data_IF_026568292812
#
_entry.id   IF_026568292812
#
_cell.length_a   1.000
_cell.length_b   1.000
_cell.length_c   1.000
_cell.angle_alpha   90.00
_cell.angle_beta   90.00
_cell.angle_gamma   90.00
#
_symmetry.space_group_name_H-M   'P 1'
#
loop_
_entity.id
_entity.type
_entity.pdbx_description
1 polymer ?
#
# COMPACT_ATOMS: atom_id res chain seq x y z
N UNK A 1 14.57 -30.63 15.89
CA UNK A 1 13.21 -30.02 14.67
C UNK A 1 11.89 -29.38 15.02
N UNK A 2 11.33 -28.09 15.23
CA UNK A 2 9.98 -28.18 15.68
C UNK A 2 9.01 -27.84 14.33
N UNK A 3 8.28 -28.86 14.36
CA UNK A 3 7.24 -29.00 12.83
C UNK A 3 6.54 -27.59 13.05
N UNK A 4 7.13 -26.17 12.02
CA UNK A 4 6.37 -25.36 11.82
C UNK A 4 5.07 -25.51 11.18
N UNK A 5 3.57 -25.08 12.14
CA UNK A 5 2.33 -25.37 11.63
C UNK A 5 1.84 -24.23 10.63
N UNK A 6 1.25 -24.66 9.94
CA UNK A 6 0.31 -23.55 8.76
C UNK A 6 -0.01 -22.50 9.59
N UNK A 7 -0.69 -22.71 10.94
CA UNK A 7 -1.49 -21.77 11.27
C UNK A 7 -0.50 -20.60 12.00
N UNK A 8 0.94 -21.08 12.12
CA UNK A 8 2.10 -20.12 12.51
C UNK A 8 2.78 -19.67 11.80
N UNK A 9 2.71 -20.13 10.28
CA UNK A 9 3.52 -19.26 8.96
C UNK A 9 2.55 -18.51 8.58
N UNK A 10 0.94 -19.00 8.54
CA UNK A 10 0.08 -17.93 8.20
C UNK A 10 0.08 -16.58 9.59
N UNK A 11 -0.04 -17.06 10.51
CA UNK A 11 0.37 -15.83 11.74
C UNK A 11 1.71 -14.93 11.39
N UNK A 12 2.67 -15.56 11.31
CA UNK A 12 3.79 -14.39 10.83
C UNK A 12 3.79 -13.80 9.79
N UNK A 13 3.08 -14.39 8.72
CA UNK A 13 3.07 -13.39 7.31
C UNK A 13 1.98 -12.42 7.74
N UNK A 14 0.96 -13.16 8.52
CA UNK A 14 0.00 -11.47 8.71
C UNK A 14 0.56 -10.53 9.85
N UNK A 15 1.38 -11.19 10.63
CA UNK A 15 2.33 -9.57 11.73
C UNK A 15 2.79 -8.44 10.73
N UNK A 16 3.78 -9.58 9.45
CA UNK A 16 4.90 -8.97 8.90
C UNK A 16 3.82 -7.83 7.64
N UNK A 17 2.82 -8.53 7.14
CA UNK A 17 2.00 -7.33 6.44
C UNK A 17 1.36 -6.27 7.37
N UNK A 18 1.13 -6.60 7.98
CA UNK A 18 0.76 -5.33 9.38
C UNK A 18 1.87 -4.08 9.67
N UNK A 19 3.15 -5.14 9.80
CA UNK A 19 4.40 -4.29 9.97
C UNK A 19 4.42 -3.29 8.48
N UNK A 20 4.39 -3.73 7.85
CA UNK A 20 4.36 -3.22 5.92
C UNK A 20 3.87 -1.74 6.18
N UNK A 21 2.16 -2.15 6.45
CA UNK A 21 0.91 -1.19 5.82
C UNK A 21 1.50 -0.51 7.41
N UNK A 22 1.89 -0.42 8.55
CA UNK A 22 2.02 0.80 9.36
C UNK A 22 3.46 1.38 9.16
N UNK A 23 4.36 0.79 8.13
CA UNK A 23 4.97 1.39 8.02
C UNK A 23 5.08 2.71 6.68
N UNK A 24 4.30 2.33 5.90
CA UNK A 24 3.25 2.84 4.76
C UNK A 24 2.69 4.37 5.26
N UNK A 25 1.82 3.64 5.92
CA UNK A 25 0.57 4.66 6.30
C UNK A 25 1.98 5.65 7.45
N UNK A 26 2.54 5.15 8.17
CA UNK A 26 3.33 6.21 8.90
C UNK A 26 4.20 7.45 8.09
N UNK A 27 4.60 6.40 7.39
CA UNK A 27 5.32 7.31 6.31
C UNK A 27 4.78 8.36 5.50
N UNK A 28 3.92 7.71 4.74
CA UNK A 28 2.78 8.55 3.97
C UNK A 28 2.34 9.68 5.29
N UNK A 29 1.78 9.58 6.24
CA UNK A 29 0.92 10.43 6.81
C UNK A 29 1.73 11.69 7.39
N UNK A 30 3.34 11.52 7.51
CA UNK A 30 4.34 12.18 7.98
C UNK A 30 4.77 12.95 6.91
N UNK A 31 4.76 12.43 5.80
CA UNK A 31 5.42 13.29 4.37
C UNK A 31 3.88 14.18 4.81
N UNK A 32 2.48 13.58 4.58
CA UNK A 32 1.20 14.76 3.87
C UNK A 32 1.34 15.96 4.92
N UNK A 33 1.43 15.56 6.42
CA UNK A 33 1.34 16.68 7.66
C UNK A 33 2.44 17.85 7.22
N UNK A 34 3.74 16.96 7.09
CA UNK A 34 4.91 17.59 6.99
C UNK A 34 4.29 18.82 5.78
N UNK A 35 3.93 18.48 4.68
CA UNK A 35 3.61 19.03 3.89
C UNK A 35 2.38 20.58 3.72
N UNK A 36 1.62 19.78 4.56
CA UNK A 36 0.49 20.75 4.64
C UNK A 36 0.26 21.38 5.63
N UNK A 37 1.52 21.16 6.63
CA UNK A 37 1.82 22.34 7.63
C UNK A 37 2.93 23.01 7.70
N UNK A 38 3.75 22.94 6.30
CA UNK A 38 5.06 23.78 6.33
C UNK A 38 4.49 24.99 5.33
N UNK A 39 3.61 24.87 4.45
CA UNK A 39 3.43 25.76 3.46
C UNK A 39 1.64 26.62 4.09
N UNK A 40 2.24 27.60 3.96
CA UNK A 40 1.03 28.58 3.91
C UNK A 40 0.19 28.42 2.22
N UNK A 41 0.81 29.08 1.46
CA UNK A 41 0.73 29.28 0.26
C UNK A 41 -0.22 28.34 -0.11
N UNK A 42 -1.50 28.68 -0.78
CA UNK A 42 -2.83 28.30 -0.93
C UNK A 42 -2.63 28.33 -3.04
N UNK A 43 -1.59 27.29 -3.31
CA UNK A 43 -2.10 26.75 -4.68
C UNK A 43 -3.04 25.99 -5.11
N UNK A 44 -4.06 26.25 -5.98
CA UNK A 44 -5.24 25.50 -6.16
C UNK A 44 -4.41 24.30 -6.79
N UNK A 45 -3.83 23.55 -6.71
CA UNK A 45 -3.32 22.32 -7.35
C UNK A 45 -4.19 21.12 -6.94
N UNK A 46 -4.17 20.03 -7.88
CA UNK A 46 -5.04 19.06 -7.40
C UNK A 46 -4.10 18.01 -6.37
N UNK A 47 -2.59 18.51 -6.18
CA UNK A 47 -1.61 17.79 -5.53
C UNK A 47 -2.06 17.87 -4.04
N UNK A 48 -2.58 19.31 -3.83
CA UNK A 48 -2.79 19.34 -2.30
C UNK A 48 -4.29 18.80 -1.76
N UNK A 49 -5.39 19.11 -2.73
CA UNK A 49 -6.37 18.52 -2.08
C UNK A 49 -6.10 16.68 -2.31
N UNK A 50 -5.32 16.34 -3.03
CA UNK A 50 -4.84 15.23 -3.22
C UNK A 50 -4.12 14.46 -1.89
N UNK A 51 -3.51 15.29 -1.29
CA UNK A 51 -2.37 15.13 -0.14
C UNK A 51 -3.76 15.07 1.25
N UNK A 52 -4.26 16.13 1.16
CA UNK A 52 -5.43 15.99 2.17
C UNK A 52 -6.51 14.62 2.43
N UNK A 53 -6.73 14.03 1.03
CA UNK A 53 -7.37 12.74 1.17
C UNK A 53 -6.60 11.73 1.73
N UNK A 54 -5.32 12.14 1.53
CA UNK A 54 -4.33 10.51 1.83
C UNK A 54 -4.32 10.95 3.14
N UNK A 55 -4.16 11.53 4.00
CA UNK A 55 -3.83 12.16 5.22
C UNK A 55 -4.73 11.94 6.15
N UNK A 56 -6.53 12.30 5.90
CA UNK A 56 -7.63 11.46 5.71
C UNK A 56 -8.11 10.41 6.24
N UNK A 57 -7.76 9.98 4.92
CA UNK A 57 -7.99 8.05 4.45
C UNK A 57 -6.72 7.16 5.08
N UNK A 58 -5.61 7.19 5.29
CA UNK A 58 -4.84 6.31 6.10
C UNK A 58 -5.66 6.00 7.07
N UNK A 59 -5.26 6.39 8.10
CA UNK A 59 -5.65 6.44 9.24
C UNK A 59 -6.87 5.79 9.92
N UNK A 60 -7.88 6.23 9.13
CA UNK A 60 -8.69 5.37 8.70
C UNK A 60 -9.00 3.73 8.41
N UNK A 61 -8.47 3.43 7.40
CA UNK A 61 -7.93 2.41 6.49
C UNK A 61 -7.06 1.19 7.47
N UNK A 62 -6.32 2.35 8.04
CA UNK A 62 -5.46 1.54 8.71
C UNK A 62 -6.31 0.94 10.33
N UNK A 63 -7.13 1.44 11.13
CA UNK A 63 -8.19 0.88 12.21
C UNK A 63 -8.91 0.16 11.80
N UNK A 64 -9.47 0.17 10.00
CA UNK A 64 -10.51 -0.71 9.28
C UNK A 64 -9.58 -1.98 9.45
N UNK A 65 -8.25 -1.67 8.82
CA UNK A 65 -7.30 -3.40 9.04
C UNK A 65 -6.88 -4.02 10.34
N UNK A 66 -7.00 -2.86 11.34
CA UNK A 66 -6.60 -3.75 12.37
C UNK A 66 -7.86 -4.64 13.21
N UNK A 67 -8.70 -3.98 12.74
CA UNK A 67 -10.76 -4.49 13.73
C UNK A 67 -11.11 -5.75 12.57
N UNK A 68 -10.85 -5.51 10.92
CA UNK A 68 -11.30 -6.43 10.09
C UNK A 68 -10.22 -7.71 9.62
N UNK A 69 -9.30 -7.25 9.72
CA UNK A 69 -7.77 -7.24 8.65
C UNK A 69 -8.31 -7.68 6.96
N UNK A 70 -8.90 -9.01 6.89
CA UNK A 70 -9.00 -9.36 5.59
C UNK A 70 -9.86 -7.97 4.56
N UNK A 71 -11.18 -7.69 5.36
CA UNK A 71 -11.74 -6.52 4.63
C UNK A 71 -10.73 -5.58 4.64
N UNK A 72 -10.42 -5.22 5.57
CA UNK A 72 -9.29 -3.46 5.75
C UNK A 72 -8.19 -3.58 4.51
N UNK A 73 -7.65 -4.52 4.30
CA UNK A 73 -6.56 -5.11 3.13
C UNK A 73 -7.15 -4.81 1.91
N UNK A 74 -7.91 -5.29 1.76
CA UNK A 74 -9.16 -5.15 0.41
C UNK A 74 -9.37 -4.12 0.12
N UNK A 75 -10.10 -2.96 1.37
CA UNK A 75 -10.62 -1.70 0.93
C UNK A 75 -8.91 -0.43 1.18
N UNK A 76 -7.74 -1.15 1.81
CA UNK A 76 -6.47 -0.39 1.81
C UNK A 76 -6.09 -0.47 0.33
N UNK A 77 -5.88 -1.35 -0.22
CA UNK A 77 -5.24 -1.84 -1.66
C UNK A 77 -6.50 -0.72 -2.74
N UNK A 78 -7.32 -1.10 -2.51
CA UNK A 78 -8.54 -0.57 -3.65
C UNK A 78 -8.65 0.66 -3.30
N UNK A 79 -8.18 1.25 -2.31
CA UNK A 79 -7.58 3.01 -2.09
C UNK A 79 -6.78 2.89 -2.75
N UNK A 80 -5.32 2.46 -2.50
CA UNK A 80 -3.99 2.60 -2.90
C UNK A 80 -3.69 2.53 -4.41
N UNK A 81 -4.17 1.58 -5.26
CA UNK A 81 -4.65 1.57 -6.36
C UNK A 81 -4.82 2.90 -7.55
N UNK A 82 -6.18 3.15 -7.65
CA UNK A 82 -6.61 4.27 -7.87
C UNK A 82 -5.85 6.04 -7.50
N UNK A 83 -5.45 6.16 -5.97
CA UNK A 83 -5.05 7.23 -5.78
C UNK A 83 -3.21 7.60 -6.00
N UNK A 84 -2.38 6.05 -5.88
CA UNK A 84 -1.17 5.98 -6.43
C UNK A 84 -0.96 6.74 -8.29
N UNK A 85 -2.06 6.06 -8.77
CA UNK A 85 -2.17 6.63 -9.93
C UNK A 85 -2.61 7.95 -10.75
N UNK A 86 -3.51 8.64 -9.72
CA UNK A 86 -3.73 9.88 -9.71
C UNK A 86 -2.72 10.73 -9.18
N UNK A 87 -2.31 10.37 -8.11
CA UNK A 87 -0.78 11.34 -7.80
C UNK A 87 -0.20 11.46 -8.28
N UNK A 88 0.52 10.14 -9.55
CA UNK A 88 1.27 9.93 -9.89
C UNK A 88 0.99 11.08 -11.61
N UNK A 89 -0.40 10.92 -11.83
CA UNK A 89 -0.60 11.91 -13.04
C UNK A 89 -0.72 13.82 -12.39
N UNK A 90 -0.94 14.11 -11.11
CA UNK A 90 -0.96 15.05 -10.28
C UNK A 90 0.30 15.73 -10.38
N UNK A 91 1.54 14.88 -9.95
CA UNK A 91 2.32 15.27 -9.73
C UNK A 91 3.63 15.79 -10.62
N UNK A 92 3.31 14.72 -11.79
CA UNK A 92 4.05 14.99 -12.95
C UNK A 92 3.70 16.22 -13.81
N UNK A 93 2.27 16.71 -13.72
CA UNK A 93 1.90 17.41 -14.62
C UNK A 93 1.18 18.85 -13.99
N UNK A 94 1.77 19.35 -13.02
CA UNK A 94 1.64 19.95 -11.94
C UNK A 94 2.42 21.40 -12.23
N UNK A 95 1.71 22.42 -12.52
CA UNK A 95 2.54 24.05 -12.59
C UNK A 95 2.67 24.56 -11.29
N UNK A 96 2.15 24.20 -10.58
CA UNK A 96 2.28 24.55 -8.86
C UNK A 96 4.20 24.66 -8.10
N UNK A 97 4.75 23.48 -8.37
CA UNK A 97 5.78 22.81 -8.39
C UNK A 97 6.71 24.14 -7.37
N UNK A 98 6.95 24.82 -8.25
CA UNK A 98 7.47 26.43 -7.38
C UNK A 98 6.67 26.83 -5.93
N UNK A 99 5.49 26.92 -5.97
CA UNK A 99 4.44 27.77 -5.12
C UNK A 99 4.44 27.08 -3.84
N UNK A 100 4.52 25.74 -4.04
CA UNK A 100 4.54 24.60 -2.86
C UNK A 100 5.40 23.23 -2.97
N UNK A 101 6.71 23.63 -3.30
CA UNK A 101 7.82 22.56 -3.23
C UNK A 101 7.84 21.49 -2.37
N UNK A 102 7.51 21.37 -0.94
CA UNK A 102 7.33 20.66 0.02
C UNK A 102 5.68 19.49 0.07
N UNK A 103 4.88 20.15 -1.00
CA UNK A 103 4.13 19.52 -1.30
C UNK A 103 4.10 18.22 -2.74
N UNK A 104 5.37 18.74 -3.24
CA UNK A 104 5.49 17.73 -4.46
C UNK A 104 6.94 16.98 -3.48
N UNK A 105 7.38 17.38 -3.09
CA UNK A 105 8.57 16.07 -1.74
C UNK A 105 7.45 15.31 -1.58
N UNK A 106 6.56 15.83 -1.25
CA UNK A 106 5.97 14.73 -0.08
C UNK A 106 4.72 13.60 -1.07
N UNK A 107 4.52 13.89 -2.08
CA UNK A 107 3.74 13.69 -3.57
C UNK A 107 5.12 12.34 -3.72
N UNK A 108 5.94 12.94 -4.13
CA UNK A 108 7.20 11.68 -4.76
C UNK A 108 7.13 10.90 -3.55
N UNK A 109 7.29 10.73 -2.30
CA UNK A 109 7.33 10.05 -1.18
C UNK A 109 6.37 9.14 -1.48
N UNK A 110 5.13 9.59 -1.34
CA UNK A 110 3.56 8.88 -1.49
C UNK A 110 4.04 8.27 -2.35
N UNK A 111 4.07 8.51 -3.64
CA UNK A 111 4.59 7.89 -5.14
C UNK A 111 4.83 6.61 -4.57
N UNK A 112 6.11 6.61 -4.28
CA UNK A 112 7.26 5.66 -4.32
C UNK A 112 6.74 5.01 -2.33
N UNK A 113 6.67 5.06 -2.11
CA UNK A 113 5.96 4.36 -0.99
C UNK A 113 4.82 3.24 -1.17
N UNK A 114 3.60 4.16 -2.31
CA UNK A 114 2.54 3.39 -2.40
C UNK A 114 2.78 2.09 -3.67
N UNK A 115 3.59 2.30 -4.97
CA UNK A 115 3.87 1.22 -6.29
C UNK A 115 5.31 0.48 -5.23
N UNK A 116 5.39 1.03 -4.26
CA UNK A 116 6.81 -0.01 -3.92
C UNK A 116 5.34 -1.31 -2.82
N UNK A 117 4.95 -1.18 -2.24
CA UNK A 117 3.70 -1.62 -1.67
C UNK A 117 3.19 -2.48 -2.41
N UNK A 118 2.26 -2.13 -3.23
CA UNK A 118 1.42 -2.55 -4.40
C UNK A 118 2.66 -3.72 -5.16
N UNK A 119 3.99 -3.41 -5.43
CA UNK A 119 5.06 -4.36 -5.76
C UNK A 119 5.19 -5.29 -5.12
N UNK A 120 5.36 -5.20 -3.86
CA UNK A 120 5.32 -6.14 -3.16
C UNK A 120 4.21 -7.44 -3.00
N UNK A 121 2.95 -6.44 -3.20
CA UNK A 121 1.69 -7.40 -2.93
C UNK A 121 1.50 -8.24 -4.06
N UNK A 122 2.14 -7.56 -5.81
CA UNK A 122 2.01 -8.26 -6.83
C UNK A 122 2.75 -9.20 -7.01
N UNK A 123 3.92 -8.88 -6.31
CA UNK A 123 5.08 -10.71 -6.20
C UNK A 123 4.36 -11.60 -5.28
N UNK A 124 3.75 -11.14 -4.40
CA UNK A 124 3.22 -12.39 -2.88
C UNK A 124 2.10 -13.02 -4.18
N UNK A 125 1.54 -12.21 -4.46
CA UNK A 125 0.06 -12.79 -5.35
C UNK A 125 0.96 -13.65 -6.66
N UNK A 126 1.87 -13.19 -6.87
CA UNK A 126 2.78 -14.11 -8.03
C UNK A 126 3.40 -15.31 -7.14
N UNK A 127 3.90 -15.20 -6.51
CA UNK A 127 4.39 -16.62 -5.55
C UNK A 127 3.32 -17.63 -5.17
N UNK A 128 2.19 -17.21 -4.58
CA UNK A 128 1.25 -17.75 -4.07
C UNK A 128 0.41 -18.45 -5.83
N UNK A 129 0.53 -17.56 -6.69
CA UNK A 129 -0.63 -18.47 -7.67
C UNK A 129 0.31 -19.28 -8.45
N UNK A 130 1.62 -19.21 -8.78
CA UNK A 130 2.90 -20.17 -8.64
C UNK A 130 2.57 -21.57 -8.47
N UNK A 131 3.19 -21.68 -6.84
CA UNK A 131 2.49 -22.64 -5.70
C UNK A 131 1.57 -23.31 -5.52
N UNK A 132 -0.01 -22.31 -5.95
CA UNK A 132 -0.96 -23.12 -6.48
C UNK A 132 -0.95 -24.03 -7.82
N UNK A 133 -0.46 -23.71 -8.53
CA UNK A 133 -0.28 -24.29 -10.44
C UNK A 133 0.32 -25.78 -9.75
N UNK A 134 1.97 -25.16 -8.84
CA UNK A 134 2.34 -26.21 -8.63
C UNK A 134 2.07 -27.59 -8.27
N UNK A 135 1.37 -26.99 -6.90
CA UNK A 135 0.55 -27.63 -6.05
C UNK A 135 -0.81 -28.41 -6.95
N UNK A 136 -0.83 -27.81 -8.15
CA UNK A 136 -2.54 -28.62 -8.73
C UNK A 136 -1.55 -29.86 -9.91
N UNK A 137 -0.93 -29.48 -10.01
CA UNK A 137 0.32 -30.44 -11.27
C UNK A 137 0.59 -31.53 -10.14
N UNK A 138 0.93 -31.30 -9.27
CA UNK A 138 1.43 -32.69 -8.29
C UNK A 138 0.08 -33.22 -8.05
N UNK A 139 -0.94 -32.62 -7.58
CA UNK A 139 -2.21 -33.47 -6.98
C UNK A 139 -2.69 -34.39 -8.06
N UNK A 140 -2.66 -33.94 -9.47
CA UNK A 140 -3.28 -34.36 -10.88
C UNK A 140 -2.55 -35.82 -11.17
N UNK A 141 -0.93 -35.85 -11.08
CA UNK A 141 -0.28 -36.71 -10.88
C UNK A 141 -0.68 -37.83 -9.95
N UNK A 142 -0.28 -37.68 -8.98
CA UNK A 142 -0.96 -38.96 -7.43
C UNK A 142 -2.62 -39.23 -7.69
N UNK A 143 -2.91 -38.15 -8.21
CA UNK A 143 -4.72 -39.51 -8.35
C UNK A 143 -4.31 -40.42 -9.84
N UNK A 144 -3.24 -40.06 -10.68
CA UNK A 144 -3.06 -40.83 -11.83
C UNK A 144 -2.14 -42.33 -11.35
N UNK A 145 -1.43 -42.17 -10.37
CA UNK A 145 -0.59 -43.18 -9.93
C UNK A 145 -1.96 -44.16 -9.25
N UNK A 146 -2.11 -44.13 -8.38
CA UNK A 146 -3.22 -44.23 -7.29
C UNK A 146 -4.60 -45.40 -8.04
#
# INVERSE_FOLDING_TARGET
MTKLSLATILSYLGTFWLGILCCQATVSLAACLYALLSSSNDCEDPVRAWLIVQASALPGLLLIYLFTKKFGLILWTLFIIPWAALGTIWAIDGDCSNDFPEGYVAAGILIITDYTLLGLITIAACIFGISACIGQGLLSEYQEIK
#
